data_IF_671111749899
#
_entry.id   IF_671111749899
#
_cell.length_a   1.000
_cell.length_b   1.000
_cell.length_c   1.000
_cell.angle_alpha   90.00
_cell.angle_beta   90.00
_cell.angle_gamma   90.00
#
_symmetry.space_group_name_H-M   'P 1'
#
loop_
_entity.id
_entity.type
_entity.pdbx_description
1 polymer ?
#
# COMPACT_ATOMS: atom_id res chain seq x y z
N UNK A 1 -36.23 -21.01 -16.22
CA UNK A 1 -34.75 -21.98 -15.70
C UNK A 1 -34.65 -22.60 -13.54
N UNK A 2 -34.36 -23.53 -13.78
CA UNK A 2 -33.96 -23.44 -12.26
C UNK A 2 -32.55 -23.18 -11.81
N UNK A 3 -32.05 -22.19 -11.22
CA UNK A 3 -30.80 -21.81 -10.69
C UNK A 3 -30.11 -22.91 -9.84
N UNK A 4 -29.15 -23.72 -10.65
CA UNK A 4 -28.40 -25.02 -10.17
C UNK A 4 -27.79 -24.35 -8.35
N UNK A 5 -28.17 -25.01 -7.86
CA UNK A 5 -27.77 -24.62 -6.41
C UNK A 5 -25.96 -24.66 -6.68
N UNK A 6 -25.18 -23.69 -6.17
CA UNK A 6 -23.59 -23.87 -6.29
C UNK A 6 -23.43 -24.35 -5.01
N UNK A 7 -23.06 -25.79 -4.43
CA UNK A 7 -22.51 -25.97 -3.43
C UNK A 7 -21.28 -24.94 -2.54
N UNK A 8 -20.59 -24.46 -1.51
CA UNK A 8 -19.99 -23.71 -0.63
C UNK A 8 -18.28 -24.31 -1.36
N UNK A 9 -18.78 -25.98 -1.58
CA UNK A 9 -17.73 -26.95 -1.58
C UNK A 9 -17.32 -26.69 -3.26
N UNK A 10 -17.83 -25.87 -4.28
CA UNK A 10 -17.84 -26.46 -5.51
C UNK A 10 -17.17 -25.13 -6.22
N UNK A 11 -15.65 -25.32 -6.60
CA UNK A 11 -15.26 -24.96 -7.40
C UNK A 11 -14.24 -24.14 -6.80
N UNK A 12 -13.86 -25.03 -5.94
CA UNK A 12 -12.09 -24.49 -4.60
C UNK A 12 -11.27 -24.47 -5.74
N UNK A 13 -10.81 -23.20 -5.72
CA UNK A 13 -9.43 -22.89 -6.36
C UNK A 13 -8.23 -23.14 -5.19
N UNK A 14 -6.99 -23.80 -5.73
CA UNK A 14 -6.01 -24.19 -5.37
C UNK A 14 -5.03 -23.40 -5.59
N UNK A 15 -4.01 -22.85 -4.91
CA UNK A 15 -2.56 -22.57 -5.69
C UNK A 15 -1.26 -23.19 -4.53
N UNK A 16 -0.58 -23.84 -5.30
CA UNK A 16 0.76 -24.20 -4.65
C UNK A 16 1.98 -23.91 -4.96
N UNK A 17 2.71 -23.25 -4.13
CA UNK A 17 3.91 -22.34 -4.73
C UNK A 17 5.26 -22.43 -4.21
N UNK A 18 6.30 -22.39 -4.14
CA UNK A 18 7.74 -22.81 -3.96
C UNK A 18 8.65 -21.60 -4.69
N UNK A 19 9.11 -20.84 -3.51
CA UNK A 19 10.33 -19.39 -3.84
C UNK A 19 11.41 -19.70 -3.40
N UNK A 20 12.72 -19.50 -4.08
CA UNK A 20 13.88 -19.47 -3.33
C UNK A 20 14.20 -17.98 -4.46
N UNK A 21 14.92 -17.60 -2.89
CA UNK A 21 15.92 -16.40 -3.61
C UNK A 21 17.24 -15.91 -3.06
N UNK A 22 18.42 -16.32 -3.74
CA UNK A 22 19.32 -15.68 -3.24
C UNK A 22 20.06 -14.35 -4.18
N UNK A 23 21.08 -13.35 -3.45
CA UNK A 23 21.30 -12.20 -3.42
C UNK A 23 22.63 -12.17 -2.87
N UNK A 24 23.25 -11.07 -3.37
CA UNK A 24 24.69 -10.58 -3.24
C UNK A 24 24.50 -9.49 -2.73
N UNK A 25 25.64 -8.92 -2.03
CA UNK A 25 24.86 -7.55 -1.38
C UNK A 25 25.05 -7.73 0.18
N UNK A 26 24.33 -6.45 0.55
CA UNK A 26 23.48 -6.19 1.92
C UNK A 26 22.01 -6.65 2.42
N UNK A 27 21.49 -6.50 1.08
CA UNK A 27 20.13 -7.14 1.42
C UNK A 27 19.49 -8.07 -0.21
N UNK A 28 18.43 -8.13 -0.68
CA UNK A 28 17.85 -8.29 -1.60
C UNK A 28 16.94 -7.33 -2.32
N UNK A 29 17.37 -7.26 -3.74
CA UNK A 29 17.02 -6.16 -4.36
C UNK A 29 15.92 -5.66 -3.96
N UNK A 30 15.44 -4.77 -3.78
CA UNK A 30 14.08 -3.40 -3.98
C UNK A 30 13.13 -4.47 -4.75
N UNK A 31 13.38 -4.41 -6.14
CA UNK A 31 11.90 -5.05 -6.70
C UNK A 31 11.67 -6.72 -6.17
N UNK A 32 12.60 -7.36 -5.47
CA UNK A 32 12.07 -8.65 -4.98
C UNK A 32 11.09 -8.37 -4.09
N UNK A 33 11.40 -7.55 -3.07
CA UNK A 33 10.80 -7.32 -1.48
C UNK A 33 9.15 -6.13 -1.99
N UNK A 34 9.58 -5.45 -2.64
CA UNK A 34 8.52 -4.17 -3.25
C UNK A 34 7.18 -5.00 -3.18
N UNK A 35 5.89 -4.46 -3.31
CA UNK A 35 4.74 -5.10 -3.43
C UNK A 35 4.29 -6.30 -3.71
N UNK A 36 4.66 -6.73 -2.98
CA UNK A 36 4.20 -8.29 -2.56
C UNK A 36 3.33 -8.87 -1.26
N UNK A 37 2.72 -7.59 -1.01
CA UNK A 37 1.61 -7.92 0.11
C UNK A 37 2.39 -8.22 1.77
N UNK A 38 3.47 -8.13 1.89
CA UNK A 38 4.56 -8.27 3.02
C UNK A 38 4.86 -9.92 2.69
N UNK A 39 4.79 -10.46 1.98
CA UNK A 39 5.21 -11.85 1.51
C UNK A 39 7.19 -11.83 1.10
N UNK A 40 8.00 -11.21 1.53
CA UNK A 40 9.26 -11.00 0.87
C UNK A 40 10.43 -10.78 2.37
N UNK A 41 11.38 -10.67 1.82
CA UNK A 41 12.87 -10.44 2.87
C UNK A 41 13.76 -9.49 2.54
N UNK A 42 14.33 -9.31 3.32
CA UNK A 42 15.65 -8.38 3.00
C UNK A 42 16.87 -9.47 3.11
N UNK A 43 16.71 -10.35 3.92
CA UNK A 43 17.89 -11.34 3.81
C UNK A 43 18.25 -12.22 2.79
N UNK A 44 19.83 -11.65 2.02
CA UNK A 44 20.22 -12.20 0.70
C UNK A 44 20.12 -13.75 0.75
N UNK A 45 19.61 -14.96 1.17
CA UNK A 45 19.07 -15.66 1.18
C UNK A 45 17.62 -15.92 2.00
N UNK A 46 16.73 -16.09 1.21
CA UNK A 46 15.23 -16.34 1.53
C UNK A 46 14.93 -17.44 0.68
N UNK A 47 13.19 -17.96 1.21
CA UNK A 47 12.39 -18.79 0.49
C UNK A 47 11.07 -19.41 1.28
N UNK A 48 10.23 -19.52 0.59
CA UNK A 48 8.65 -20.08 1.49
C UNK A 48 8.13 -21.24 0.21
N UNK A 49 7.55 -22.29 0.83
CA UNK A 49 6.14 -22.88 0.63
C UNK A 49 5.04 -22.18 0.95
N UNK A 50 4.21 -22.28 0.32
CA UNK A 50 3.07 -21.99 0.53
C UNK A 50 1.86 -22.09 -0.22
N UNK A 51 0.49 -22.33 0.57
CA UNK A 51 -0.39 -22.98 0.40
C UNK A 51 -1.78 -22.31 0.05
N UNK A 52 -2.35 -21.84 -1.02
CA UNK A 52 -3.97 -20.99 -0.92
C UNK A 52 -4.89 -21.76 -1.22
N UNK A 53 -5.97 -21.95 -0.36
CA UNK A 53 -7.21 -22.18 -1.03
C UNK A 53 -8.24 -21.42 -0.97
N UNK A 54 -8.97 -21.14 -2.03
CA UNK A 54 -9.93 -20.14 -2.29
C UNK A 54 -11.65 -20.67 -2.77
N UNK A 55 -12.46 -19.77 -2.42
CA UNK A 55 -14.11 -20.01 -3.09
C UNK A 55 -13.62 -18.28 -3.62
N UNK A 56 -13.59 -18.03 -4.94
CA UNK A 56 -14.06 -16.62 -4.92
C UNK A 56 -15.04 -15.98 -5.12
N UNK A 57 -15.62 -14.98 -4.68
CA UNK A 57 -16.62 -14.39 -4.23
C UNK A 57 -17.59 -14.21 -6.12
N UNK A 58 -16.89 -14.00 -7.26
CA UNK A 58 -17.13 -14.16 -8.23
C UNK A 58 -17.78 -15.53 -8.81
N UNK A 59 -17.56 -16.13 -8.57
CA UNK A 59 -18.64 -17.66 -9.21
C UNK A 59 -20.03 -17.85 -8.52
N UNK A 60 -20.64 -16.78 -7.89
CA UNK A 60 -21.75 -15.95 -7.64
C UNK A 60 -22.11 -14.80 -8.16
N UNK A 61 -21.63 -14.28 -9.26
CA UNK A 61 -21.96 -13.12 -10.08
C UNK A 61 -23.07 -13.32 -10.96
N UNK A 62 -23.91 -12.21 -10.82
CA UNK A 62 -25.23 -12.58 -11.47
C UNK A 62 -26.40 -12.43 -10.59
N UNK A 63 -25.81 -13.24 -9.11
CA UNK A 63 -26.95 -13.43 -8.01
C UNK A 63 -26.70 -12.51 -7.33
N UNK A 64 -27.98 -12.36 -6.31
CA UNK A 64 -28.60 -11.26 -5.49
C UNK A 64 -27.25 -11.51 -3.88
N UNK A 65 -26.93 -12.74 -3.61
CA UNK A 65 -26.31 -13.62 -3.07
C UNK A 65 -24.74 -13.90 -3.30
N UNK A 66 -23.98 -13.64 -2.55
CA UNK A 66 -23.00 -14.45 -2.88
C UNK A 66 -22.01 -14.47 -1.40
N UNK A 67 -20.98 -15.63 -1.65
CA UNK A 67 -20.05 -15.89 -0.61
C UNK A 67 -18.82 -16.43 -1.23
N UNK A 68 -17.70 -15.48 -0.40
CA UNK A 68 -16.34 -16.07 -0.74
C UNK A 68 -15.67 -16.31 0.59
N UNK A 69 -14.77 -17.36 0.57
CA UNK A 69 -13.54 -17.39 1.55
C UNK A 69 -12.40 -17.67 0.76
N UNK A 70 -11.26 -17.58 1.72
CA UNK A 70 -9.85 -18.32 1.68
C UNK A 70 -8.84 -18.38 2.55
N UNK A 71 -8.01 -18.94 2.48
CA UNK A 71 -6.98 -19.58 3.33
C UNK A 71 -5.78 -19.11 2.58
N UNK A 72 -4.54 -19.01 3.14
CA UNK A 72 -3.53 -18.90 2.47
C UNK A 72 -2.20 -18.53 3.19
N UNK A 73 -1.49 -19.83 3.46
CA UNK A 73 -0.45 -20.07 4.67
C UNK A 73 1.22 -19.98 4.22
N UNK A 74 2.03 -19.66 4.21
CA UNK A 74 3.24 -19.87 3.81
C UNK A 74 4.29 -20.20 5.34
N UNK A 75 4.68 -21.13 4.67
CA UNK A 75 5.99 -21.37 5.84
C UNK A 75 7.06 -21.12 4.93
N UNK A 76 8.43 -20.38 5.83
CA UNK A 76 9.25 -19.16 5.32
C UNK A 76 10.37 -19.24 5.83
N UNK A 77 11.57 -19.31 5.30
CA UNK A 77 12.89 -19.24 6.19
C UNK A 77 13.66 -18.08 5.74
N UNK A 78 13.97 -17.16 6.59
CA UNK A 78 14.90 -15.97 6.42
C UNK A 78 13.96 -14.51 6.33
N UNK A 79 12.68 -15.20 6.81
CA UNK A 79 11.66 -14.11 7.15
C UNK A 79 11.30 -13.28 8.32
N UNK A 80 11.05 -12.73 8.76
CA UNK A 80 10.45 -12.01 10.11
C UNK A 80 9.44 -12.90 10.64
N UNK A 81 8.98 -14.06 10.21
CA UNK A 81 7.90 -14.75 10.59
C UNK A 81 8.25 -16.34 9.96
N UNK A 82 8.52 -17.30 10.57
CA UNK A 82 8.33 -18.68 10.05
C UNK A 82 6.98 -19.31 9.19
N UNK A 83 6.06 -19.11 10.26
CA UNK A 83 4.78 -19.16 9.45
C UNK A 83 4.14 -17.81 9.09
N UNK A 84 3.71 -17.73 8.08
CA UNK A 84 2.70 -16.53 7.55
C UNK A 84 1.56 -16.97 7.39
N UNK A 85 0.52 -16.38 7.84
CA UNK A 85 -0.92 -16.26 7.68
C UNK A 85 -0.54 -15.48 6.65
N UNK A 86 -0.68 -14.98 5.74
CA UNK A 86 -1.04 -14.50 4.30
C UNK A 86 -2.32 -13.84 4.22
N UNK A 87 -3.49 -14.78 4.18
CA UNK A 87 -4.88 -14.46 4.12
C UNK A 87 -5.29 -15.41 4.80
N UNK A 88 -6.49 -15.00 5.48
CA UNK A 88 -8.29 -15.52 6.26
C UNK A 88 -8.88 -15.11 6.07
N UNK A 89 -9.52 -15.08 5.25
CA UNK A 89 -11.03 -14.40 5.29
C UNK A 89 -12.56 -15.11 5.37
N UNK A 90 -13.24 -14.66 5.19
CA UNK A 90 -14.82 -14.61 4.60
C UNK A 90 -15.36 -13.77 4.35
N UNK A 91 -16.08 -13.56 3.28
CA UNK A 91 -16.75 -12.65 2.34
C UNK A 91 -18.23 -12.75 2.28
N UNK A 92 -19.39 -11.94 2.54
CA UNK A 92 -20.36 -12.39 2.04
C UNK A 92 -20.98 -11.22 1.33
N UNK A 93 -21.68 -11.24 -0.03
CA UNK A 93 -22.14 -10.06 -1.11
C UNK A 93 -23.69 -9.98 -0.72
N UNK A 94 -23.86 -8.89 -0.68
CA UNK A 94 -25.32 -8.82 -0.94
C UNK A 94 -25.77 -7.48 -1.76
N UNK A 95 -26.60 -8.05 -3.39
CA UNK A 95 -26.47 -6.90 -3.77
C UNK A 95 -25.24 -6.47 -4.50
N UNK A 96 -24.80 -5.24 -4.57
CA UNK A 96 -23.41 -4.94 -4.58
C UNK A 96 -22.44 -4.85 -3.45
N UNK A 97 -22.77 -4.98 -2.63
CA UNK A 97 -22.68 -4.44 -1.06
C UNK A 97 -21.79 -5.86 -0.76
N UNK A 98 -20.62 -5.99 0.00
CA UNK A 98 -19.59 -6.51 0.02
C UNK A 98 -19.03 -6.17 1.67
N UNK A 99 -19.42 -7.47 2.37
CA UNK A 99 -18.67 -7.32 3.84
C UNK A 99 -17.36 -8.70 4.20
N UNK A 100 -16.21 -8.40 4.39
CA UNK A 100 -15.29 -9.39 4.58
C UNK A 100 -14.74 -9.15 5.89
N UNK A 101 -14.26 -9.78 6.30
CA UNK A 101 -14.14 -10.14 7.45
C UNK A 101 -12.94 -11.02 7.83
N UNK A 102 -11.84 -10.35 8.04
CA UNK A 102 -10.08 -11.29 8.30
C UNK A 102 -9.33 -10.80 7.26
N UNK A 103 -8.08 -10.57 7.27
CA UNK A 103 -6.84 -10.75 6.21
C UNK A 103 -7.42 -10.90 4.92
N UNK A 104 -7.28 -9.98 3.98
CA UNK A 104 -7.46 -10.22 2.60
C UNK A 104 -6.57 -9.35 1.82
N UNK A 105 -5.80 -10.04 1.08
CA UNK A 105 -5.19 -9.13 -0.34
C UNK A 105 -6.29 -7.87 -1.08
N UNK A 106 -5.67 -7.26 -0.98
CA UNK A 106 -6.41 -6.12 -1.82
C UNK A 106 -5.56 -5.36 -2.79
N UNK A 107 -6.29 -4.91 -3.73
CA UNK A 107 -5.67 -4.23 -4.98
C UNK A 107 -5.42 -3.19 -4.88
N UNK A 108 -4.32 -2.54 -5.61
CA UNK A 108 -4.26 -0.99 -5.59
C UNK A 108 -5.54 0.02 -6.09
N UNK A 109 -6.00 0.61 -6.23
CA UNK A 109 -6.64 1.04 -6.83
C UNK A 109 -6.30 2.41 -8.30
N UNK A 110 -7.08 2.75 -9.04
CA UNK A 110 -6.54 3.39 -10.09
C UNK A 110 -5.45 3.52 -10.45
N UNK A 111 -4.57 2.48 -10.13
CA UNK A 111 -3.06 1.85 -10.67
C UNK A 111 -3.14 0.56 -11.31
N UNK A 112 -2.27 0.28 -11.58
CA UNK A 112 -1.42 -0.95 -12.41
C UNK A 112 -0.95 -1.70 -11.66
N UNK A 113 -1.40 -2.65 -11.17
CA UNK A 113 -0.70 -3.36 -9.96
C UNK A 113 0.45 -4.56 -10.30
N UNK A 114 0.65 -4.43 -11.54
CA UNK A 114 2.39 -5.26 -11.59
C UNK A 114 2.80 -4.15 -11.96
N UNK A 115 3.09 -2.83 -12.52
CA UNK A 115 3.81 -2.08 -12.87
C UNK A 115 4.17 -0.63 -12.03
N UNK A 116 3.05 -0.42 -11.59
CA UNK A 116 3.23 0.90 -10.80
C UNK A 116 4.26 0.28 -9.70
N UNK A 117 5.31 1.57 -9.08
CA UNK A 117 6.25 1.98 -7.82
C UNK A 117 4.91 1.71 -6.46
N UNK A 118 3.70 2.03 -6.52
CA UNK A 118 2.78 1.62 -5.41
C UNK A 118 1.89 2.95 -5.26
N UNK A 119 1.24 2.81 -4.28
CA UNK A 119 0.00 3.84 -3.70
C UNK A 119 0.50 4.81 -2.87
N UNK A 120 0.30 5.55 -2.60
CA UNK A 120 0.55 6.62 -1.51
C UNK A 120 0.27 6.34 -0.24
N UNK A 121 -1.14 5.65 -0.45
CA UNK A 121 -1.63 5.36 0.84
C UNK A 121 -2.09 4.24 0.75
N UNK A 122 -3.04 3.83 0.07
CA UNK A 122 -3.39 2.36 0.75
C UNK A 122 -2.82 1.07 -0.87
N UNK A 123 -1.20 0.88 -0.53
CA UNK A 123 -0.71 0.20 -1.20
C UNK A 123 -0.56 -1.71 -0.88
N UNK A 124 0.07 -2.13 -1.62
CA UNK A 124 0.01 -3.70 -1.69
C UNK A 124 1.53 -4.48 -1.38
N UNK A 125 1.83 -3.36 -0.16
CA UNK A 125 3.64 -3.36 0.11
C UNK A 125 3.83 -4.24 1.47
N UNK A 126 2.61 -3.62 2.14
CA UNK A 126 2.95 -4.27 3.23
C UNK A 126 1.84 -5.69 3.53
N UNK A 127 2.00 -6.32 4.79
CA UNK A 127 1.04 -7.41 4.97
C UNK A 127 -0.53 -7.38 5.51
N UNK A 128 -1.23 -7.78 4.87
CA UNK A 128 -2.83 -7.49 5.11
C UNK A 128 -3.13 -7.41 6.68
N UNK A 129 -4.08 -6.37 6.49
CA UNK A 129 -3.76 -6.33 8.32
C UNK A 129 -5.44 -6.85 8.15
N UNK A 130 -5.75 -7.66 9.26
CA UNK A 130 -7.30 -8.51 9.51
C UNK A 130 -7.83 -7.09 9.95
N UNK A 131 -9.05 -7.07 8.94
CA UNK A 131 -10.21 -5.90 9.25
C UNK A 131 -11.59 -6.55 9.06
N UNK A 132 -12.39 -6.26 9.41
CA UNK A 132 -13.98 -6.21 9.17
C UNK A 132 -13.98 -4.75 8.31
N UNK A 133 -14.40 -5.04 6.71
CA UNK A 133 -14.76 -4.31 5.82
C UNK A 133 -15.73 -4.46 5.21
N UNK A 134 -16.30 -3.01 4.89
CA UNK A 134 -17.85 -2.93 4.16
C UNK A 134 -17.16 -2.70 3.07
N UNK A 135 -17.67 -2.86 1.98
CA UNK A 135 -17.09 -2.02 0.41
C UNK A 135 -18.14 -2.47 -0.80
N UNK A 136 -18.36 -1.44 -1.50
CA UNK A 136 -18.64 -1.62 -3.05
C UNK A 136 -17.15 -1.87 -3.99
N UNK A 137 -16.93 -3.38 -4.47
CA UNK A 137 -15.91 -3.19 -4.80
C UNK A 137 -15.97 -2.84 -5.97
N UNK A 138 -16.88 -2.72 -6.69
CA UNK A 138 -16.93 -2.72 -8.05
C UNK A 138 -18.05 -1.20 -8.39
N UNK A 139 -17.94 -0.50 -9.56
CA UNK A 139 -18.25 0.77 -10.03
C UNK A 139 -19.72 0.45 -9.69
N UNK A 140 -20.59 0.85 -9.41
CA UNK A 140 -22.22 1.36 -9.25
C UNK A 140 -22.68 2.13 -9.70
N UNK A 141 -23.26 1.96 -10.59
CA UNK A 141 -23.80 3.05 -11.43
C UNK A 141 -24.90 3.48 -10.80
N UNK A 142 -25.02 4.80 -10.94
CA UNK A 142 -25.79 5.65 -10.03
C UNK A 142 -26.87 5.86 -10.44
N UNK A 143 -28.38 5.09 -10.43
CA UNK A 143 -29.79 5.47 -11.24
C UNK A 143 -29.75 6.88 -11.43
N UNK A 144 -30.37 7.06 -12.63
CA UNK A 144 -31.00 8.69 -13.25
C UNK A 144 -29.93 9.42 -13.91
N UNK A 145 -28.47 9.01 -13.82
CA UNK A 145 -27.59 9.53 -14.20
C UNK A 145 -26.88 9.17 -15.20
N UNK A 146 -28.26 8.12 -16.53
CA UNK A 146 -27.55 8.07 -17.39
C UNK A 146 -26.44 7.53 -17.69
N UNK A 147 -25.95 6.48 -16.82
CA UNK A 147 -24.36 5.60 -16.45
C UNK A 147 -23.29 6.76 -16.34
N UNK A 148 -23.56 8.29 -16.39
CA UNK A 148 -22.58 9.00 -16.50
C UNK A 148 -21.59 8.49 -15.12
N UNK A 149 -22.46 8.25 -13.77
CA UNK A 149 -21.74 8.33 -12.43
C UNK A 149 -21.79 7.25 -11.87
N UNK A 150 -20.79 6.98 -11.51
CA UNK A 150 -21.00 5.70 -10.98
C UNK A 150 -19.86 5.99 -9.46
N UNK A 151 -20.23 5.10 -8.28
CA UNK A 151 -19.55 5.04 -7.44
C UNK A 151 -18.78 3.74 -7.20
N UNK A 152 -17.97 3.97 -5.80
CA UNK A 152 -16.92 2.59 -5.51
C UNK A 152 -16.55 3.07 -4.50
N UNK A 153 -16.39 1.77 -3.01
CA UNK A 153 -15.59 2.91 -2.11
C UNK A 153 -15.71 1.64 -0.80
N UNK A 154 -14.81 1.44 0.35
CA UNK A 154 -15.10 0.89 1.43
C UNK A 154 -14.68 2.13 2.73
N UNK A 155 -15.20 1.16 4.30
CA UNK A 155 -14.47 1.38 5.25
C UNK A 155 -14.31 0.17 5.75
N UNK A 156 -13.18 0.19 6.75
CA UNK A 156 -12.82 -0.74 7.58
C UNK A 156 -12.13 -0.26 8.80
N UNK A 157 -12.41 -1.42 9.58
CA UNK A 157 -11.62 -1.39 10.79
C UNK A 157 -11.09 -2.56 11.14
N UNK A 158 -9.62 -2.86 11.82
CA UNK A 158 -9.32 -4.03 12.04
C UNK A 158 -8.04 -3.48 12.81
N UNK A 159 -7.02 -4.44 13.15
CA UNK A 159 -6.22 -4.69 14.37
C UNK A 159 -4.57 -5.20 13.29
N UNK A 160 -3.41 -4.13 13.43
CA UNK A 160 -2.60 -4.77 13.42
C UNK A 160 -1.91 -5.32 14.06
N UNK A 161 -1.25 -6.70 13.23
CA UNK A 161 -0.37 -7.78 13.87
C UNK A 161 0.83 -8.18 13.82
N UNK A 162 1.60 -8.20 15.21
CA UNK A 162 3.24 -8.36 14.63
C UNK A 162 4.16 -9.30 15.79
N UNK A 163 3.09 -10.16 16.39
CA UNK A 163 3.10 -11.05 16.81
C UNK A 163 4.84 -10.46 17.98
N UNK A 164 4.94 -9.51 18.58
CA UNK A 164 5.80 -9.16 19.17
C UNK A 164 6.72 -7.85 18.62
N UNK A 165 6.94 -8.82 17.21
CA UNK A 165 8.13 -8.51 16.40
C UNK A 165 8.40 -6.86 16.76
N UNK A 166 7.95 -6.09 16.54
CA UNK A 166 8.45 -4.43 17.10
C UNK A 166 9.16 -4.33 18.48
N UNK A 167 8.87 -5.08 19.12
CA UNK A 167 9.30 -5.32 20.31
C UNK A 167 10.95 -5.97 19.84
N UNK A 168 10.78 -7.26 19.56
CA UNK A 168 11.91 -7.88 19.40
C UNK A 168 13.13 -6.93 18.29
N UNK A 169 12.61 -6.13 17.48
CA UNK A 169 13.29 -5.76 15.98
C UNK A 169 13.86 -4.36 17.17
N UNK A 170 13.31 -3.55 17.64
CA UNK A 170 13.67 -2.31 17.94
C UNK A 170 15.34 -2.27 18.61
N UNK A 171 16.02 -1.60 18.91
CA UNK A 171 17.35 -1.56 19.81
C UNK A 171 16.65 -0.93 21.06
N UNK A 172 17.30 -1.46 22.36
CA UNK A 172 17.16 -0.93 23.53
C UNK A 172 17.04 0.51 23.50
N UNK A 173 15.58 1.14 24.37
CA UNK A 173 15.50 2.59 24.36
C UNK A 173 14.85 3.15 23.10
N UNK A 174 14.10 2.23 22.07
CA UNK A 174 13.68 2.66 20.77
C UNK A 174 12.22 2.82 21.11
N UNK A 175 11.38 3.21 20.34
CA UNK A 175 9.90 3.36 20.63
C UNK A 175 9.36 1.93 19.85
N UNK A 176 8.49 1.54 20.36
CA UNK A 176 7.79 0.41 19.69
C UNK A 176 6.12 0.58 19.90
N UNK A 177 5.35 -0.21 19.38
CA UNK A 177 3.79 -0.19 19.66
C UNK A 177 3.44 -1.46 19.52
N UNK A 178 2.26 -1.85 20.44
CA UNK A 178 1.62 -2.99 20.94
C UNK A 178 -0.07 -2.71 20.50
N UNK A 179 -0.34 -3.95 19.89
CA UNK A 179 -2.25 -3.71 19.69
C UNK A 179 -2.76 -2.73 18.87
N UNK A 180 -2.17 -2.05 18.07
CA UNK A 180 -2.57 -0.48 17.64
C UNK A 180 -3.94 -1.08 16.58
N UNK A 181 -4.53 -0.13 16.73
CA UNK A 181 -5.81 -0.50 16.03
C UNK A 181 -5.87 0.24 14.24
N UNK A 182 -6.31 -0.56 13.34
CA UNK A 182 -6.00 0.10 12.04
C UNK A 182 -7.76 0.49 11.72
N UNK A 183 -7.85 1.85 10.70
CA UNK A 183 -8.70 2.22 10.04
C UNK A 183 -8.09 2.72 8.48
N UNK A 184 -9.48 2.21 7.54
CA UNK A 184 -9.73 2.77 6.52
C UNK A 184 -10.84 3.35 5.44
N UNK A 185 -10.46 4.06 4.88
CA UNK A 185 -12.00 4.12 4.08
C UNK A 185 -11.48 5.12 2.93
N UNK A 186 -12.07 4.49 1.90
CA UNK A 186 -12.08 5.05 0.63
C UNK A 186 -12.90 5.38 -0.64
N UNK A 187 -13.39 6.44 -1.21
CA UNK A 187 -14.17 6.80 -1.83
C UNK A 187 -14.15 7.20 -3.34
N UNK A 188 -14.36 6.43 -4.50
CA UNK A 188 -14.08 7.04 -6.08
C UNK A 188 -15.71 7.26 -6.61
N UNK A 189 -15.31 7.90 -7.40
CA UNK A 189 -16.30 8.57 -8.48
C UNK A 189 -16.05 8.53 -9.64
N UNK A 190 -16.82 7.99 -10.57
CA UNK A 190 -16.10 7.49 -12.20
C UNK A 190 -17.17 8.59 -12.61
N UNK A 191 -16.43 9.32 -13.56
CA UNK A 191 -17.12 10.23 -14.76
C UNK A 191 -17.01 9.35 -15.77
N UNK A 192 -18.02 9.49 -17.00
CA UNK A 192 -17.90 9.30 -18.43
C UNK A 192 -18.35 7.71 -18.79
N UNK A 193 -19.35 7.89 -19.54
CA UNK A 193 -19.26 6.42 -19.86
C UNK A 193 -18.93 6.13 -21.60
N UNK A 194 -18.17 6.83 -21.95
CA UNK A 194 -17.47 6.70 -23.32
C UNK A 194 -16.08 6.43 -23.21
N UNK A 195 -14.88 6.42 -24.50
CA UNK A 195 -14.00 6.50 -24.84
C UNK A 195 -13.28 7.44 -24.01
N UNK A 196 -13.60 8.88 -22.90
CA UNK A 196 -12.83 9.17 -22.06
C UNK A 196 -13.73 8.88 -20.57
N UNK A 197 -12.78 8.55 -19.70
CA UNK A 197 -13.35 8.36 -18.17
C UNK A 197 -12.53 9.43 -17.04
N UNK A 198 -13.05 9.48 -16.38
CA UNK A 198 -12.39 10.38 -15.40
C UNK A 198 -12.90 9.59 -14.23
N UNK A 199 -11.79 9.19 -13.34
CA UNK A 199 -12.05 8.50 -11.77
C UNK A 199 -11.28 9.43 -10.81
N UNK A 200 -11.91 9.75 -9.48
CA UNK A 200 -11.63 11.34 -8.51
C UNK A 200 -11.86 10.64 -7.22
N UNK A 201 -10.74 10.07 -6.53
CA UNK A 201 -11.00 9.64 -5.50
C UNK A 201 -10.49 10.19 -4.15
N UNK A 202 -10.28 9.82 -3.13
CA UNK A 202 -10.35 9.99 -2.16
C UNK A 202 -9.76 8.99 -0.95
N UNK A 203 -8.57 8.69 -0.55
CA UNK A 203 -8.15 7.44 0.25
C UNK A 203 -7.63 8.25 1.34
N UNK A 204 -8.14 7.50 2.57
CA UNK A 204 -7.75 7.60 4.30
C UNK A 204 -7.48 6.70 4.98
N UNK A 205 -6.85 6.77 5.99
CA UNK A 205 -6.23 5.68 6.60
C UNK A 205 -6.40 6.33 8.33
N UNK A 206 -5.87 5.26 8.92
CA UNK A 206 -5.73 5.97 10.54
C UNK A 206 -5.04 4.96 11.46
N UNK A 207 -4.21 5.12 11.97
CA UNK A 207 -3.88 3.95 13.01
C UNK A 207 -4.16 4.70 14.46
N UNK A 208 -4.86 4.06 15.51
CA UNK A 208 -5.24 4.13 16.68
C UNK A 208 -5.36 3.34 17.62
N UNK A 209 -5.49 4.15 18.95
CA UNK A 209 -5.88 2.74 20.00
C UNK A 209 -4.33 2.12 20.47
N UNK A 210 -4.46 0.96 21.02
CA UNK A 210 -3.07 0.26 21.49
C UNK A 210 -2.24 1.32 22.58
N UNK A 211 -1.02 0.61 22.94
CA UNK A 211 -0.57 1.10 23.63
C UNK A 211 1.12 0.99 22.92
N UNK A 212 1.65 2.22 23.21
CA UNK A 212 2.76 3.45 22.72
C UNK A 212 4.00 3.19 24.02
N UNK A 213 4.81 2.53 23.79
CA UNK A 213 6.16 2.77 24.13
C UNK A 213 7.20 3.47 23.57
N UNK A 214 7.13 4.57 24.77
CA UNK A 214 8.27 5.31 23.99
C UNK A 214 9.49 5.67 25.39
N UNK A 215 10.56 6.55 25.41
CA UNK A 215 11.75 6.37 25.76
C UNK A 215 12.12 7.91 25.79
N UNK A 216 12.22 8.79 27.18
CA UNK A 216 12.90 9.75 26.86
C UNK A 216 13.94 10.14 27.99
N UNK A 217 15.25 9.91 27.59
CA UNK A 217 16.24 10.18 28.15
C UNK A 217 16.46 8.82 29.06
N UNK A 218 16.19 7.94 28.67
CA UNK A 218 16.78 6.32 28.80
C UNK A 218 15.22 5.73 29.72
N UNK A 219 14.62 6.96 29.84
CA UNK A 219 12.84 6.38 31.00
C UNK A 219 11.70 6.03 30.01
N UNK A 220 11.49 4.34 30.16
CA UNK A 220 10.17 4.38 29.48
C UNK A 220 8.84 4.91 29.36
N UNK A 221 8.37 5.13 28.88
CA UNK A 221 7.18 6.41 28.85
C UNK A 221 6.06 5.29 28.42
N UNK A 222 4.79 5.14 28.99
CA UNK A 222 3.71 3.93 28.40
C UNK A 222 2.58 4.64 28.40
N UNK A 223 1.99 4.94 26.63
CA UNK A 223 0.81 5.38 26.84
C UNK A 223 -0.22 4.62 25.94
N UNK A 224 -1.09 4.43 26.97
CA UNK A 224 -2.42 3.77 26.63
C UNK A 224 -3.31 4.12 25.66
N UNK A 225 -3.45 4.46 24.52
CA UNK A 225 -4.15 5.10 23.40
C UNK A 225 -5.85 4.73 23.34
N UNK A 226 -6.73 5.85 23.66
CA UNK A 226 -8.11 5.36 23.44
C UNK A 226 -8.67 4.86 22.24
N UNK A 227 -9.00 3.71 22.74
CA UNK A 227 -9.33 2.16 21.81
C UNK A 227 -10.88 2.34 21.92
N UNK A 228 -11.59 3.63 22.35
CA UNK A 228 -13.07 3.57 22.58
C UNK A 228 -13.70 3.71 21.66
N UNK A 229 -14.96 3.82 21.94
CA UNK A 229 -16.24 4.29 20.81
C UNK A 229 -15.95 5.40 19.90
N UNK A 230 -15.07 6.58 20.57
CA UNK A 230 -14.75 7.76 20.47
C UNK A 230 -13.67 8.02 19.83
N UNK A 231 -13.06 6.98 19.95
CA UNK A 231 -11.61 6.99 19.13
C UNK A 231 -11.84 6.51 17.57
N UNK A 232 -13.06 5.77 17.82
CA UNK A 232 -13.39 4.95 16.61
C UNK A 232 -14.10 5.91 15.69
N UNK A 233 -14.56 6.82 16.28
CA UNK A 233 -15.57 8.11 15.84
C UNK A 233 -14.72 8.89 14.70
N UNK A 234 -13.31 9.49 15.86
CA UNK A 234 -12.44 10.39 15.71
C UNK A 234 -11.46 9.91 14.35
N UNK A 235 -11.34 8.25 14.39
CA UNK A 235 -10.66 7.68 13.25
C UNK A 235 -11.16 7.59 12.46
N UNK A 236 -12.57 8.03 11.97
CA UNK A 236 -14.02 7.74 10.74
C UNK A 236 -13.82 9.51 10.45
N UNK A 237 -13.99 10.47 11.33
CA UNK A 237 -14.26 11.67 11.12
C UNK A 237 -12.90 12.26 12.09
N UNK A 238 -12.14 12.64 11.50
CA UNK A 238 -10.30 13.20 12.13
C UNK A 238 -10.81 14.11 13.18
N UNK A 239 -10.35 13.89 14.31
CA UNK A 239 -10.87 15.26 15.45
C UNK A 239 -10.22 14.29 16.75
N UNK A 240 -10.26 14.98 17.74
CA UNK A 240 -9.65 14.86 18.82
C UNK A 240 -8.35 15.45 19.08
N UNK A 241 -7.58 14.74 20.20
CA UNK A 241 -5.99 14.88 20.52
C UNK A 241 -5.27 13.90 20.76
N UNK A 242 -4.16 13.39 20.95
CA UNK A 242 -2.98 12.67 21.11
C UNK A 242 -3.04 13.25 22.50
N UNK A 243 -2.35 12.11 23.03
CA UNK A 243 -2.08 11.96 24.34
C UNK A 243 -0.57 13.10 25.08
N UNK A 244 0.31 13.20 23.77
CA UNK A 244 1.27 13.98 24.07
C UNK A 244 1.11 15.88 23.11
N UNK A 245 -0.18 15.32 22.49
CA UNK A 245 -0.43 16.77 22.15
C UNK A 245 -0.71 18.03 23.13
N UNK A 246 0.08 18.79 23.18
CA UNK A 246 -0.02 20.33 23.96
C UNK A 246 -0.98 21.53 23.51
N UNK A 247 -0.49 22.28 23.29
CA UNK A 247 -1.37 23.48 23.02
C UNK A 247 -1.40 23.51 21.34
N UNK A 248 -0.98 22.63 20.81
CA UNK A 248 -1.30 22.28 19.34
C UNK A 248 -1.64 21.03 19.33
N UNK A 249 -3.45 21.10 18.83
CA UNK A 249 -3.96 20.19 18.67
C UNK A 249 -3.84 19.60 17.56
N UNK A 250 -3.79 18.44 17.59
CA UNK A 250 -3.86 17.69 15.87
C UNK A 250 -4.77 16.45 16.21
N UNK A 251 -5.50 16.13 15.37
CA UNK A 251 -6.25 14.92 14.93
C UNK A 251 -5.82 13.70 15.68
N UNK A 252 -6.26 13.26 16.56
CA UNK A 252 -6.26 11.49 16.84
C UNK A 252 -5.84 10.46 16.33
N UNK A 253 -4.76 9.95 16.83
CA UNK A 253 -4.09 8.68 16.14
C UNK A 253 -3.41 9.45 14.68
N UNK A 254 -2.99 8.71 14.07
CA UNK A 254 -1.88 8.86 13.05
C UNK A 254 -3.15 8.90 11.81
N UNK A 255 -3.70 9.80 11.34
CA UNK A 255 -4.00 10.14 9.71
C UNK A 255 -3.38 10.15 8.74
N UNK A 256 -3.38 9.94 7.41
CA UNK A 256 -3.04 10.01 6.64
C UNK A 256 -3.95 10.22 5.12
N UNK A 257 -3.74 10.46 4.48
CA UNK A 257 -4.40 9.79 2.74
C UNK A 257 -4.04 10.52 1.99
N UNK A 258 -4.63 10.59 0.40
CA UNK A 258 -4.30 11.03 -0.70
C UNK A 258 -5.61 11.38 -1.28
N UNK A 259 -5.69 12.21 -2.07
CA UNK A 259 -6.35 12.78 -3.29
C UNK A 259 -5.72 11.82 -4.32
N UNK A 260 -7.21 10.94 -5.16
CA UNK A 260 -6.08 10.25 -6.21
C UNK A 260 -6.98 10.40 -7.55
N UNK A 261 -6.46 10.72 -8.45
CA UNK A 261 -7.29 10.72 -9.85
C UNK A 261 -6.62 9.75 -11.27
N UNK A 262 -7.45 9.69 -12.09
CA UNK A 262 -7.57 8.71 -13.17
C UNK A 262 -7.77 9.58 -14.02
N UNK A 263 -7.64 9.77 -15.30
CA UNK A 263 -8.38 10.01 -16.66
C UNK A 263 -7.53 9.31 -18.05
N UNK A 264 -8.70 8.36 -18.33
CA UNK A 264 -8.15 7.29 -19.79
C UNK A 264 -9.03 7.61 -20.54
N UNK A 265 -8.02 7.35 -21.78
CA UNK A 265 -8.83 7.37 -22.88
C UNK A 265 -8.92 6.32 -23.52
N UNK A 266 -9.89 5.41 -24.43
CA UNK A 266 -9.75 4.35 -24.64
C UNK A 266 -9.67 4.75 -26.14
N UNK A 267 -9.00 3.65 -26.64
CA UNK A 267 -9.40 3.74 -28.35
C UNK A 267 -9.44 1.95 -28.58
N UNK A 268 -9.77 1.30 -29.65
CA UNK A 268 -9.80 0.24 -30.63
C UNK A 268 -8.37 -0.58 -30.21
N UNK A 269 -7.28 -0.17 -30.47
CA UNK A 269 -5.83 -0.31 -30.31
C UNK A 269 -5.02 -0.15 -29.49
N UNK A 270 -5.46 1.01 -28.35
CA UNK A 270 -4.71 1.70 -27.43
C UNK A 270 -5.22 2.27 -26.49
N UNK A 271 -5.16 1.99 -25.18
CA UNK A 271 -6.04 2.85 -24.33
C UNK A 271 -4.52 3.47 -23.51
N UNK A 272 -4.68 5.15 -23.06
CA UNK A 272 -3.99 6.33 -22.50
C UNK A 272 -4.89 6.53 -21.19
N UNK A 273 -4.01 6.35 -20.18
CA UNK A 273 -4.40 6.98 -18.90
C UNK A 273 -3.01 7.93 -18.27
N UNK A 274 -3.69 8.61 -17.78
CA UNK A 274 -3.27 9.70 -16.84
C UNK A 274 -3.47 9.80 -15.25
N UNK A 275 -3.02 9.66 -14.63
CA UNK A 275 -2.83 9.74 -13.01
C UNK A 275 -2.02 10.41 -12.08
N UNK A 276 -3.21 10.13 -10.92
CA UNK A 276 -2.44 11.48 -9.97
C UNK A 276 -2.41 10.53 -8.05
N UNK A 277 -1.91 11.01 -7.54
CA UNK A 277 -1.66 10.55 -6.14
C UNK A 277 -1.26 12.36 -5.19
N UNK A 278 -1.80 13.26 -4.54
CA UNK A 278 -2.06 13.93 -3.62
C UNK A 278 -1.86 13.36 -2.49
N UNK A 279 -0.50 13.28 -1.42
CA UNK A 279 -0.51 12.70 -0.54
C UNK A 279 -0.62 13.85 0.70
N UNK A 280 -1.13 13.50 2.26
CA UNK A 280 -1.05 13.87 3.18
C UNK A 280 -0.88 13.49 3.90
N UNK A 281 -0.59 14.30 4.90
CA UNK A 281 -0.69 13.65 6.24
C UNK A 281 -1.69 14.48 7.26
N UNK A 282 -2.38 13.91 8.38
CA UNK A 282 -3.47 14.67 9.17
C UNK A 282 -4.62 15.34 8.33
N UNK A 283 -5.01 15.75 9.06
CA UNK A 283 -6.53 16.02 8.39
C UNK A 283 -6.57 17.26 7.79
N UNK A 284 -5.74 18.09 8.26
CA UNK A 284 -5.64 19.84 8.20
C UNK A 284 -5.15 19.84 6.67
N UNK A 285 -4.26 19.12 6.00
CA UNK A 285 -4.03 19.31 4.57
C UNK A 285 -5.17 18.32 3.93
N UNK A 286 -5.81 17.84 3.88
CA UNK A 286 -6.90 17.20 3.15
C UNK A 286 -7.40 18.45 1.92
N UNK A 287 -8.06 19.32 2.76
CA UNK A 287 -8.20 20.18 2.15
C UNK A 287 -7.50 21.69 2.11
N UNK A 288 -6.80 22.04 0.88
CA UNK A 288 -5.80 23.19 0.93
C UNK A 288 -6.12 24.46 1.30
N UNK A 289 -6.84 24.91 2.18
CA UNK A 289 -7.55 25.93 2.00
C UNK A 289 -6.84 26.94 2.84
N UNK A 290 -5.84 27.88 1.78
CA UNK A 290 -5.14 28.46 2.28
C UNK A 290 -5.62 29.93 2.04
N UNK A 291 -6.31 30.96 3.28
CA UNK A 291 -6.20 32.07 3.04
C UNK A 291 -5.38 33.00 2.15
N UNK A 292 -6.22 33.80 1.50
CA UNK A 292 -5.84 34.76 0.49
C UNK A 292 -4.63 35.92 0.95
N UNK A 293 -3.18 35.73 0.14
CA UNK A 293 -2.17 36.32 0.38
C UNK A 293 -0.96 35.95 0.67
N UNK A 294 -0.77 34.39 1.10
CA UNK A 294 0.65 33.37 0.92
C UNK A 294 0.91 33.45 0.21
N UNK A 295 2.27 34.34 -0.05
CA UNK A 295 3.05 33.73 -1.91
C UNK A 295 3.57 32.81 -1.54
N UNK A 296 3.69 31.75 -1.02
CA UNK A 296 4.17 30.01 -0.83
C UNK A 296 2.86 29.35 -0.91
N UNK A 297 1.65 29.65 -1.40
CA UNK A 297 0.26 28.90 -1.50
C UNK A 297 1.09 27.56 -2.47
N UNK A 298 1.77 27.97 -3.66
CA UNK A 298 2.01 27.06 -4.55
C UNK A 298 3.25 25.97 -4.00
N UNK A 299 3.70 25.99 -2.88
CA UNK A 299 4.90 25.16 -2.78
C UNK A 299 3.80 23.87 -1.84
N UNK A 300 2.70 24.20 -1.10
CA UNK A 300 1.88 23.24 -0.56
C UNK A 300 1.35 21.91 -1.52
N UNK A 301 1.28 22.50 -2.75
CA UNK A 301 0.94 21.23 -4.25
C UNK A 301 1.91 20.49 -4.70
N UNK A 302 3.37 20.67 -4.01
CA UNK A 302 4.91 19.89 -4.85
C UNK A 302 4.52 18.63 -4.68
N UNK A 303 4.38 18.05 -3.47
CA UNK A 303 4.70 16.77 -3.44
C UNK A 303 2.96 16.18 -4.18
N UNK A 304 4.09 15.35 -4.65
CA UNK A 304 2.78 14.41 -6.09
C UNK A 304 3.60 12.58 -6.40
N UNK A 305 2.61 11.75 -6.81
CA UNK A 305 2.94 10.96 -7.34
C UNK A 305 2.22 11.42 -8.81
N UNK A 306 2.76 11.42 -10.01
CA UNK A 306 2.41 11.75 -11.09
C UNK A 306 2.64 10.30 -12.15
N UNK A 307 1.73 9.75 -12.62
CA UNK A 307 1.79 8.35 -13.66
C UNK A 307 0.79 8.77 -15.20
N UNK A 308 1.35 7.72 -15.74
CA UNK A 308 0.82 7.73 -17.16
C UNK A 308 1.63 6.25 -17.64
N UNK A 309 0.15 5.04 -18.21
CA UNK A 309 0.32 4.19 -18.72
C UNK A 309 -1.10 4.35 -20.07
N UNK A 310 0.45 3.60 -20.41
CA UNK A 310 0.05 3.10 -22.16
C UNK A 310 -0.17 1.83 -22.45
N UNK A 311 -1.85 1.17 -22.24
CA UNK A 311 -1.70 -0.21 -22.68
C UNK A 311 -2.15 -0.17 -24.42
N UNK A 312 -0.80 -1.57 -24.83
CA UNK A 312 -1.12 -1.49 -26.75
C UNK A 312 -1.85 -2.87 -26.62
N UNK A 313 -3.28 -2.89 -27.28
CA UNK A 313 -3.99 -4.11 -27.29
C UNK A 313 -3.60 -5.10 -28.31
N UNK A 314 -3.07 -4.74 -28.98
CA UNK A 314 -2.50 -5.62 -30.30
C UNK A 314 -1.23 -5.66 -30.32
N UNK A 315 -0.38 -5.11 -28.93
CA UNK A 315 0.96 -5.40 -29.14
C UNK A 315 1.29 -6.59 -28.45
N UNK A 316 2.08 -8.11 -29.04
CA UNK A 316 1.96 -8.39 -27.86
C UNK A 316 3.26 -8.67 -26.92
N UNK A 317 4.19 -8.16 -27.70
CA UNK A 317 5.94 -7.92 -26.98
C UNK A 317 5.64 -7.15 -26.17
N UNK A 318 5.02 -5.68 -26.37
CA UNK A 318 5.22 -4.56 -25.30
C UNK A 318 3.57 -4.10 -25.32
N UNK A 319 2.57 -4.89 -24.21
CA UNK A 319 1.29 -4.68 -23.87
C UNK A 319 1.49 -3.53 -23.54
N UNK A 320 1.91 -3.25 -22.58
CA UNK A 320 1.74 -2.37 -21.28
C UNK A 320 2.84 -1.56 -21.16
N UNK A 321 3.07 -0.26 -20.51
CA UNK A 321 3.62 0.45 -19.95
C UNK A 321 3.42 2.04 -19.13
N UNK A 322 4.08 1.52 -17.75
CA UNK A 322 3.67 3.08 -16.70
C UNK A 322 5.06 3.63 -16.76
N UNK A 323 4.82 4.90 -16.64
CA UNK A 323 6.00 5.96 -16.21
C UNK A 323 5.36 6.89 -15.21
N UNK A 324 5.51 6.73 -14.14
CA UNK A 324 5.93 7.81 -12.80
C UNK A 324 6.83 8.39 -12.39
N UNK A 325 6.50 9.95 -11.80
CA UNK A 325 7.55 10.51 -11.60
C UNK A 325 6.79 10.87 -9.87
N UNK A 326 7.53 10.85 -8.70
CA UNK A 326 7.28 11.00 -7.45
C UNK A 326 8.16 12.00 -6.59
N UNK A 327 7.81 13.26 -6.25
CA UNK A 327 8.08 14.21 -5.08
C UNK A 327 7.83 14.17 -3.90
N UNK A 328 8.63 13.69 -2.89
CA UNK A 328 7.78 13.91 -1.68
C UNK A 328 8.32 15.16 -1.05
N UNK A 329 9.63 15.89 -1.57
CA UNK A 329 10.62 16.47 -0.39
C UNK A 329 10.22 17.54 -0.19
N UNK A 330 8.85 17.92 -0.05
CA UNK A 330 8.41 19.27 0.14
C UNK A 330 7.42 19.28 1.95
N UNK A 331 7.28 18.19 1.90
CA UNK A 331 6.11 17.37 2.52
C UNK A 331 5.38 18.50 3.88
N UNK A 332 4.22 19.14 2.58
CA UNK A 332 3.17 20.07 3.12
C UNK A 332 2.42 19.56 4.17
N UNK A 333 2.84 20.50 5.57
CA UNK A 333 2.68 19.69 7.04
C UNK A 333 1.49 20.64 6.99
N UNK A 334 0.73 19.82 8.41
CA UNK A 334 -0.28 20.30 8.52
C UNK A 334 -0.75 22.11 8.66
N UNK A 335 -1.51 22.58 8.85
CA UNK A 335 -1.67 24.21 8.87
C UNK A 335 -2.35 24.30 10.26
N UNK A 336 -1.26 24.47 11.55
CA UNK A 336 -1.60 24.24 12.46
C UNK A 336 -2.13 25.69 13.11
N UNK A 337 -3.53 25.86 13.42
CA UNK A 337 -4.04 26.75 14.27
C UNK A 337 -3.16 27.23 15.52
N UNK A 338 -2.55 27.92 15.76
CA UNK A 338 -2.26 28.02 16.92
C UNK A 338 -3.09 29.45 17.57
N UNK A 339 -4.47 28.76 18.46
CA UNK A 339 -5.31 29.00 18.86
C UNK A 339 -5.24 30.39 20.29
N UNK A 340 -3.73 30.10 20.33
CA UNK A 340 -2.86 31.29 21.40
C UNK A 340 -3.40 32.67 21.07
N UNK A 341 -2.94 33.58 22.23
CA UNK A 341 -2.85 34.71 22.13
C UNK A 341 -0.92 35.48 21.55
N UNK A 342 -0.41 34.18 21.47
CA UNK A 342 1.10 34.15 21.11
C UNK A 342 0.95 34.24 19.29
N UNK A 343 0.78 33.52 18.64
CA UNK A 343 0.41 33.00 17.54
C UNK A 343 -1.08 33.14 16.81
N UNK A 344 -1.24 34.06 16.35
CA UNK A 344 -2.82 33.97 16.24
C UNK A 344 -3.20 34.00 14.69
N UNK A 345 -1.90 33.22 14.01
CA UNK A 345 -2.02 32.74 12.88
C UNK A 345 -1.82 31.26 11.85
N UNK A 346 -2.10 30.87 10.95
CA UNK A 346 -1.64 29.73 10.70
C UNK A 346 -0.49 29.51 9.99
N UNK A 347 0.32 28.70 11.11
CA UNK A 347 1.48 27.81 10.97
C UNK A 347 1.58 26.90 9.76
N UNK A 348 2.26 26.69 8.71
CA UNK A 348 3.10 25.39 7.77
C UNK A 348 3.66 24.32 8.82
N UNK A 349 3.24 23.17 9.12
CA UNK A 349 3.74 22.34 9.91
C UNK A 349 5.04 21.58 8.85
N UNK A 350 6.09 21.09 9.47
CA UNK A 350 6.36 20.10 7.71
C UNK A 350 6.14 18.43 9.10
N UNK A 351 5.43 18.19 7.65
CA UNK A 351 5.14 17.18 8.01
C UNK A 351 5.99 15.94 7.68
N UNK A 352 6.14 14.66 8.72
CA UNK A 352 7.24 13.51 8.35
C UNK A 352 6.35 12.56 7.79
N UNK A 353 5.70 12.59 6.80
CA UNK A 353 5.69 11.29 6.13
C UNK A 353 5.55 10.01 6.28
N UNK A 354 4.59 9.05 6.96
CA UNK A 354 4.46 7.85 7.24
C UNK A 354 5.16 7.91 8.82
N UNK A 355 5.54 8.62 9.11
CA UNK A 355 5.93 8.34 10.64
C UNK A 355 4.73 9.42 11.59
N UNK A 356 5.00 9.08 12.88
CA UNK A 356 4.03 9.79 13.85
C UNK A 356 5.09 9.63 15.41
N UNK A 357 4.37 10.82 16.16
CA UNK A 357 4.96 10.82 17.31
C UNK A 357 5.06 9.91 18.38
N UNK A 358 3.69 9.42 18.46
CA UNK A 358 3.48 7.83 19.33
C UNK A 358 3.35 6.54 18.42
N UNK A 359 3.27 6.59 17.15
CA UNK A 359 3.27 5.03 16.30
C UNK A 359 4.00 5.06 15.82
N UNK A 360 5.02 3.75 15.25
CA UNK A 360 5.79 3.68 14.65
C UNK A 360 5.51 3.65 13.24
N UNK A 361 4.68 4.72 12.83
CA UNK A 361 4.78 4.90 11.46
C UNK A 361 4.15 3.98 10.89
N UNK A 362 3.51 4.51 9.32
CA UNK A 362 2.58 3.92 8.61
C UNK A 362 2.80 2.30 7.98
N UNK A 363 3.42 1.36 8.94
CA UNK A 363 4.16 0.40 8.50
C UNK A 363 3.25 -0.63 9.25
N UNK A 364 3.17 -2.32 8.76
CA UNK A 364 2.72 -3.57 9.29
C UNK A 364 4.06 -4.29 8.93
N UNK A 365 4.00 -4.79 9.38
CA UNK A 365 5.85 -6.13 10.06
C UNK A 365 7.12 -5.30 9.44
N UNK A 366 7.22 -4.18 9.74
CA UNK A 366 8.67 -3.44 9.47
C UNK A 366 8.30 -2.82 7.62
N UNK A 367 7.52 -3.25 7.07
CA UNK A 367 7.12 -2.22 5.95
C UNK A 367 5.82 -1.80 5.61
N UNK A 368 6.34 -0.44 4.94
CA UNK A 368 5.53 0.67 4.52
C UNK A 368 4.01 -0.26 3.86
N UNK A 369 2.92 0.85 4.39
CA UNK A 369 1.79 -0.12 3.88
C UNK A 369 1.48 0.78 2.84
N UNK A 370 2.02 1.71 1.95
CA UNK A 370 2.05 2.85 0.82
C UNK A 370 2.68 2.05 -0.27
N UNK A 371 3.72 3.56 -0.62
CA UNK A 371 4.82 2.89 -1.45
C UNK A 371 5.93 1.96 -1.40
N UNK A 372 6.62 1.59 -1.52
CA UNK A 372 7.76 1.14 -1.20
C UNK A 372 9.01 2.16 -1.88
N UNK A 373 9.13 2.80 -2.30
CA UNK A 373 9.81 3.71 -2.71
C UNK A 373 10.26 5.17 -0.97
N UNK A 374 9.34 5.00 -0.24
CA UNK A 374 9.81 5.26 1.15
C UNK A 374 10.41 4.34 1.67
N UNK A 375 11.24 4.46 2.17
CA UNK A 375 12.66 3.12 2.92
C UNK A 375 11.62 2.36 4.14
N UNK A 376 11.55 1.17 3.75
CA UNK A 376 10.52 0.57 4.86
C UNK A 376 11.60 0.27 6.10
N UNK A 377 11.19 0.57 7.67
CA UNK A 377 12.38 0.05 8.49
C UNK A 377 12.67 -0.87 8.67
N UNK A 378 12.07 -2.31 8.10
CA UNK A 378 13.08 -2.95 7.91
C UNK A 378 14.47 -2.89 7.19
N UNK A 379 15.06 -2.09 6.53
CA UNK A 379 16.12 -1.75 6.38
C UNK A 379 17.12 -0.87 7.23
N UNK A 380 16.64 -0.46 8.65
CA UNK A 380 17.25 0.63 9.53
C UNK A 380 18.11 -0.57 10.22
N UNK A 381 19.31 -0.47 10.27
CA UNK A 381 20.25 -1.51 11.16
C UNK A 381 20.74 -0.84 12.61
N UNK A 382 20.01 0.50 12.69
CA UNK A 382 20.52 0.84 14.17
C UNK A 382 19.13 0.30 15.24
N UNK A 383 17.64 -0.67 14.51
CA UNK A 383 16.71 -0.98 15.41
C UNK A 383 15.65 0.34 15.29
N UNK A 384 15.67 1.08 14.73
CA UNK A 384 15.01 2.45 14.91
C UNK A 384 13.32 1.31 13.95
N UNK A 385 12.24 1.72 14.24
CA UNK A 385 10.72 1.81 13.42
C UNK A 385 10.94 3.22 13.36
N UNK A 386 11.10 3.94 12.37
CA UNK A 386 10.75 5.26 11.36
C UNK A 386 11.56 4.98 10.19
N UNK A 387 10.54 5.77 9.27
CA UNK A 387 11.29 5.81 7.92
C UNK A 387 11.91 7.44 7.50
N UNK A 388 13.07 6.76 7.24
CA UNK A 388 14.37 7.85 7.71
C UNK A 388 14.54 8.54 6.60
N UNK A 389 13.61 7.62 5.29
CA UNK A 389 13.82 8.39 3.53
C UNK A 389 12.75 8.64 3.29
N UNK A 390 12.29 9.62 3.49
CA UNK A 390 10.72 10.09 3.07
C UNK A 390 10.57 11.28 2.33
N UNK A 391 11.90 11.85 2.35
CA UNK A 391 12.17 13.23 1.38
C UNK A 391 12.51 12.83 0.03
N UNK A 392 11.61 12.45 -0.77
CA UNK A 392 12.91 12.72 -1.88
C UNK A 392 12.12 12.46 -3.52
N UNK A 393 12.86 12.33 -4.38
CA UNK A 393 12.15 12.72 -5.94
C UNK A 393 12.65 11.58 -6.62
N UNK A 394 11.67 10.75 -7.41
CA UNK A 394 11.94 9.36 -8.12
C UNK A 394 11.47 9.73 -9.24
N UNK A 395 11.72 8.54 -9.93
CA UNK A 395 11.34 8.50 -11.34
C UNK A 395 11.27 6.91 -11.56
N UNK A 396 10.13 5.55 -11.96
CA UNK A 396 9.87 4.85 -12.31
C UNK A 396 9.42 4.34 -13.54
N UNK A 397 10.00 3.07 -13.84
CA UNK A 397 9.30 2.33 -15.20
C UNK A 397 9.15 0.94 -15.07
N UNK A 398 7.63 0.88 -15.68
CA UNK A 398 7.43 -0.65 -15.62
C UNK A 398 6.64 -0.93 -17.20
N UNK A 399 7.43 -1.99 -17.38
CA UNK A 399 6.65 -2.38 -18.33
C UNK A 399 6.63 -3.77 -18.98
N UNK A 400 5.59 -4.37 -19.62
CA UNK A 400 5.12 -6.06 -19.72
C UNK A 400 4.97 -6.25 -21.14
N UNK A 401 4.72 -7.25 -21.17
CA UNK A 401 4.41 -8.30 -22.75
C UNK A 401 4.03 -9.98 -22.38
N UNK A 402 3.75 -10.24 -23.62
CA UNK A 402 3.20 -11.79 -23.53
C UNK A 402 3.31 -11.98 -24.89
N UNK A 403 5.27 -11.80 -25.09
CA UNK A 403 5.49 -12.74 -26.82
C UNK A 403 5.00 -13.43 -27.49
N UNK A 404 4.77 -14.91 -26.60
CA UNK A 404 4.00 -16.18 -26.91
C UNK A 404 2.54 -16.25 -26.07
N UNK A 405 1.82 -17.39 -26.06
CA UNK A 405 0.59 -17.55 -25.10
C UNK A 405 1.22 -18.12 -23.75
N UNK A 406 2.23 -18.78 -23.71
CA UNK A 406 2.82 -19.41 -22.23
C UNK A 406 3.98 -18.52 -21.71
N UNK A 407 4.38 -17.13 -22.33
CA UNK A 407 5.70 -16.49 -21.99
C UNK A 407 4.80 -15.00 -21.68
N UNK A 408 4.61 -14.67 -20.07
CA UNK A 408 4.47 -13.81 -19.71
C UNK A 408 6.07 -12.54 -19.18
N UNK A 409 6.37 -11.73 -19.49
CA UNK A 409 7.40 -11.10 -18.85
C UNK A 409 7.10 -9.27 -18.38
N UNK A 410 7.89 -8.86 -17.17
CA UNK A 410 8.00 -7.59 -16.78
C UNK A 410 9.33 -7.28 -16.45
N UNK A 411 9.21 -5.91 -16.82
CA UNK A 411 10.59 -5.37 -16.42
C UNK A 411 10.11 -4.17 -15.52
N UNK A 412 11.08 -3.72 -14.46
CA UNK A 412 10.80 -2.40 -13.60
C UNK A 412 12.04 -1.96 -13.72
N UNK A 413 12.16 -0.38 -13.39
CA UNK A 413 13.42 0.14 -13.14
C UNK A 413 12.87 1.33 -12.06
N UNK A 414 13.57 1.77 -11.27
CA UNK A 414 13.49 3.05 -10.31
C UNK A 414 14.49 4.11 -10.33
N UNK A 415 15.38 5.03 -10.88
CA UNK A 415 15.92 5.71 -10.01
C UNK A 415 15.33 6.94 -8.61
N UNK A 416 15.97 6.93 -7.85
CA UNK A 416 15.37 7.79 -6.75
C UNK A 416 16.71 8.49 -6.00
N UNK A 417 16.46 9.79 -5.39
CA UNK A 417 17.41 10.49 -4.93
C UNK A 417 16.77 10.91 -3.54
N UNK A 418 17.27 10.42 -2.36
CA UNK A 418 16.69 10.88 -1.11
C UNK A 418 17.54 11.79 -0.59
N UNK A 419 16.97 12.54 0.47
CA UNK A 419 16.72 13.82 1.13
C UNK A 419 16.94 13.23 2.80
N UNK A 420 16.93 12.32 3.07
CA UNK A 420 16.34 11.65 4.45
C UNK A 420 15.01 12.00 4.70
N UNK A 421 15.12 12.72 6.11
CA UNK A 421 13.75 12.98 6.49
C UNK A 421 14.15 14.67 7.22
N UNK A 422 13.18 15.25 7.82
CA UNK A 422 13.34 16.52 8.45
C UNK A 422 13.75 16.24 9.86
N UNK A 423 13.93 15.08 10.31
CA UNK A 423 14.37 14.36 11.44
C UNK A 423 15.83 13.47 11.37
N UNK A 424 15.93 12.95 10.98
CA UNK A 424 17.39 12.05 9.70
C UNK A 424 17.90 12.70 8.41
N UNK A 425 18.81 13.53 8.64
CA UNK A 425 19.57 14.25 7.49
C UNK A 425 20.61 13.21 7.47
N UNK A 426 21.08 13.04 6.39
CA UNK A 426 22.03 12.24 5.92
C UNK A 426 23.00 13.27 5.57
N UNK A 427 24.56 13.25 5.51
CA UNK A 427 25.69 14.07 5.32
C UNK A 427 25.41 14.79 3.87
N UNK A 428 24.68 13.88 2.86
CA UNK A 428 25.03 13.94 1.67
C UNK A 428 23.38 13.22 1.28
N UNK A 429 22.81 13.69 -0.15
CA UNK A 429 21.70 13.40 -0.58
C UNK A 429 22.31 12.19 -1.07
N UNK A 430 21.40 10.71 -0.98
CA UNK A 430 21.18 9.23 -1.20
C UNK A 430 20.99 8.38 -2.37
N UNK A 431 21.50 8.28 -3.70
CA UNK A 431 20.99 7.84 -4.57
C UNK A 431 20.91 6.26 -4.75
N UNK A 432 19.95 6.01 -5.60
CA UNK A 432 19.92 4.45 -6.33
C UNK A 432 18.78 4.27 -6.79
N UNK A 433 19.08 3.24 -7.94
CA UNK A 433 19.04 2.81 -9.31
C UNK A 433 18.46 1.41 -8.87
N UNK A 434 17.46 0.91 -8.78
CA UNK A 434 16.77 -0.58 -8.48
C UNK A 434 15.93 -0.62 -9.55
N UNK A 435 16.17 -2.10 -10.29
CA UNK A 435 16.09 -3.04 -11.37
C UNK A 435 15.77 -3.86 -11.34
N UNK A 436 14.26 -4.88 -11.94
CA UNK A 436 14.10 -5.78 -12.14
C UNK A 436 13.50 -6.83 -13.47
N UNK A 437 14.25 -7.99 -13.78
CA UNK A 437 13.40 -8.54 -14.91
C UNK A 437 12.42 -9.67 -14.96
N UNK A 438 11.49 -10.62 -14.52
CA UNK A 438 10.69 -10.85 -14.50
C UNK A 438 10.38 -11.97 -15.82
N UNK A 439 10.47 -13.36 -15.63
CA UNK A 439 9.62 -14.15 -17.01
C UNK A 439 8.76 -14.86 -16.10
N UNK A 440 7.78 -15.32 -16.54
CA UNK A 440 6.56 -16.57 -16.04
C UNK A 440 6.47 -17.26 -17.37
N UNK A 441 6.48 -18.59 -17.23
CA UNK A 441 6.46 -19.25 -18.30
C UNK A 441 5.42 -20.47 -17.45
N UNK A 442 4.41 -20.59 -18.42
CA UNK A 442 3.35 -21.64 -18.56
C UNK A 442 3.45 -22.99 -18.91
N UNK A 443 3.24 -23.63 -18.23
CA UNK A 443 3.59 -25.05 -18.50
C UNK A 443 2.22 -25.95 -18.14
N UNK A 444 1.39 -26.71 -18.95
CA UNK A 444 0.67 -28.00 -18.64
C UNK A 444 -0.19 -27.92 -17.27
N UNK A 445 -0.95 -28.16 -17.98
CA UNK A 445 -1.99 -28.63 -16.24
C UNK A 445 -2.19 -27.38 -14.87
N UNK A 446 -1.74 -26.30 -15.36
CA UNK A 446 -1.82 -25.48 -14.31
C UNK A 446 -0.24 -25.31 -13.57
N UNK A 447 0.73 -26.09 -14.06
CA UNK A 447 2.04 -25.47 -13.67
C UNK A 447 2.60 -23.76 -14.47
N UNK A 448 3.41 -23.54 -13.60
CA UNK A 448 4.19 -22.65 -13.92
C UNK A 448 5.80 -22.47 -13.45
N UNK A 449 6.57 -21.58 -14.16
CA UNK A 449 7.84 -21.71 -13.71
C UNK A 449 7.84 -19.91 -13.70
N UNK A 450 8.39 -19.36 -12.88
CA UNK A 450 8.69 -17.81 -12.85
C UNK A 450 10.26 -17.61 -12.15
N UNK A 451 11.13 -16.99 -13.09
CA UNK A 451 12.43 -16.84 -12.72
C UNK A 451 12.48 -15.08 -12.88
N UNK A 452 13.26 -14.43 -12.10
CA UNK A 452 13.69 -13.17 -12.09
C UNK A 452 14.59 -13.16 -11.21
N UNK A 453 15.78 -11.66 -12.29
CA UNK A 453 16.83 -10.92 -11.81
C UNK A 453 16.83 -9.74 -11.30
N UNK A 454 17.01 -9.21 -10.43
CA UNK A 454 17.08 -8.15 -9.63
C UNK A 454 18.49 -7.58 -9.05
N UNK A 455 18.33 -6.23 -9.74
CA UNK A 455 20.22 -5.55 -8.48
C UNK A 455 19.38 -4.06 -8.40
N UNK A 456 20.16 -3.85 -6.68
CA UNK A 456 19.83 -2.48 -6.70
C UNK A 456 22.14 -1.56 -7.59
N UNK A 457 21.87 -0.70 -7.10
CA UNK A 457 22.53 0.24 -7.30
C UNK A 457 22.89 1.59 -6.77
N UNK A 458 23.86 1.69 -5.56
CA UNK A 458 24.00 3.42 -5.01
C UNK A 458 24.16 3.04 -3.56
N UNK A 459 23.80 4.01 -2.81
CA UNK A 459 24.00 4.64 -1.23
C UNK A 459 22.77 4.01 -0.48
N UNK A 460 21.75 4.28 -1.21
CA UNK A 460 20.55 4.05 -0.18
C UNK A 460 19.82 2.87 0.22
N UNK A 461 20.12 1.95 -0.59
CA UNK A 461 19.89 0.57 -0.54
C UNK A 461 21.00 -0.87 -0.32
N UNK A 462 22.47 -0.17 -1.32
CA UNK A 462 23.73 -0.73 -1.18
C UNK A 462 23.87 -0.95 -2.95
N UNK A 463 24.35 -1.69 -2.86
CA UNK A 463 24.46 -2.17 -4.39
C UNK A 463 24.48 -3.99 -4.31
N UNK A 464 23.23 -4.01 -4.62
CA UNK A 464 22.67 -5.77 -4.59
C UNK A 464 22.85 -6.66 -6.08
N UNK A 465 22.60 -7.54 -6.06
CA UNK A 465 22.09 -8.39 -7.20
C UNK A 465 21.66 -9.38 -6.55
N UNK A 466 20.76 -9.97 -7.32
CA UNK A 466 19.85 -11.07 -6.98
C UNK A 466 19.16 -12.08 -8.31
N UNK A 467 18.99 -13.41 -7.52
CA UNK A 467 17.82 -14.06 -8.04
C UNK A 467 17.00 -14.73 -7.61
N UNK A 468 15.74 -14.92 -8.14
CA UNK A 468 14.35 -15.71 -7.90
C UNK A 468 13.77 -16.31 -8.73
N UNK A 469 13.38 -17.73 -8.18
CA UNK A 469 13.23 -18.81 -8.73
C UNK A 469 11.31 -19.39 -8.20
N UNK A 470 10.72 -19.20 -8.80
CA UNK A 470 9.15 -19.73 -8.04
C UNK A 470 8.71 -21.22 -9.34
N UNK A 471 7.84 -21.81 -8.10
CA UNK A 471 7.43 -23.06 -8.86
C UNK A 471 6.05 -23.23 -8.28
N UNK A 472 5.09 -23.13 -9.54
CA UNK A 472 3.68 -22.88 -9.09
C UNK A 472 2.82 -23.81 -9.80
N UNK A 473 1.66 -24.11 -8.73
CA UNK A 473 0.91 -24.99 -8.72
C UNK A 473 -0.43 -24.73 -8.94
N UNK A 474 -1.34 -24.33 -9.93
CA UNK A 474 -3.12 -24.17 -9.73
C UNK A 474 -3.89 -25.00 -10.44
N UNK A 475 -4.67 -25.20 -9.62
CA UNK A 475 -6.01 -26.27 -10.17
C UNK A 475 -7.30 -25.82 -9.60
N UNK A 476 -8.18 -26.28 -9.65
CA UNK A 476 -9.79 -26.80 -9.07
C UNK A 476 -9.58 -28.08 -8.10
N UNK A 477 -10.33 -27.83 -6.97
CA UNK A 477 -10.91 -29.45 -6.08
C UNK A 477 -12.20 -29.14 -6.66
N UNK A 478 -12.07 -30.46 -7.12
CA UNK A 478 -13.73 -31.08 -7.73
C UNK A 478 -14.26 -31.49 -6.64
#
# INVERSE_FOLDING_TARGET
MSAQKRSLTDSIQYRVEMQATMSTGDHTPLWFNANKYGLSSLKTANGYARGTIERPLSLDDGRKWGIGYGADVALAAGYTSTLIVQQAYVEGRWLKGTLTIGAKEYPMELKNQALSSGSQTLGINARPVPQVRLALNEYWTIPGTNKWLALKGHIAYGKTTDDGWQKDFVAPQNRYTEGTLYHSKAGYLKIGPGNFTAELGLEMACQFGGTSHLFENGVEKVYDNDGGLKAFKNAFIPGGTDATDGDFKNAEGNQLGAWVARFSYDQPTWNLAVYADQFFEDNSMMFHVNKSGDKYFWYDFKDWLLGAELKLKDNTWLNNIVVEYIYTKYQAGPVYHDKTSHVGYQISGRDNYYNHHLYTGWQHWGQVMGNPLYVSPLYNADGHIEVEHNRFVAWHLGFCGSPIQQLNYRVLASWQKSYGSYYYLPENPMENVSCMAEADYMLKDGWSIKGAVAADFGKLRGDNFGFQLSIVKTGLIK
#
